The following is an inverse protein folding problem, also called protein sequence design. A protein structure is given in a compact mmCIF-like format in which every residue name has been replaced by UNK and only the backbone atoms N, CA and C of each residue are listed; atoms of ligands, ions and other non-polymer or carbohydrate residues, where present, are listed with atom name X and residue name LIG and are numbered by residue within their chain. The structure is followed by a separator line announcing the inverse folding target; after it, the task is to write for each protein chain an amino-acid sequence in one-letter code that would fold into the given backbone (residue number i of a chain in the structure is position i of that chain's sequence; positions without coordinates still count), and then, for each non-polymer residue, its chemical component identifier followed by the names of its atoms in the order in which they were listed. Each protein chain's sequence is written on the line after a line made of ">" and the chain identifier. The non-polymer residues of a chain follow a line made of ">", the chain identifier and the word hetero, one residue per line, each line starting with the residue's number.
data_IF_553659569532
#
_entry.id   IF_553659569532
#
_cell.length_a   1.000
_cell.length_b   1.000
_cell.length_c   1.000
_cell.angle_alpha   90.00
_cell.angle_beta   90.00
_cell.angle_gamma   90.00
#
_symmetry.space_group_name_H-M   'P 1'
#
loop_
_entity.id
_entity.type
_entity.pdbx_description
1 polymer ?
#
# COMPACT_ATOMS: atom_id res chain seq x y z
N UNK A 1 -1.53 -7.33 -12.86
CA UNK A 1 0.13 -8.42 -12.64
C UNK A 1 -0.14 -7.67 -10.48
N UNK A 2 -0.14 -8.06 -10.00
CA UNK A 2 0.59 -8.12 -8.13
C UNK A 2 1.51 -8.16 -8.22
N UNK A 3 2.23 -7.03 -7.33
CA UNK A 3 3.75 -6.71 -7.27
C UNK A 3 3.96 -6.37 -5.65
N UNK A 4 5.03 -7.32 -5.05
CA UNK A 4 5.19 -7.20 -3.68
C UNK A 4 6.58 -6.58 -3.07
N UNK A 5 7.25 -6.31 -2.10
CA UNK A 5 8.63 -6.04 -1.75
C UNK A 5 8.21 -7.30 -0.36
N UNK A 6 9.42 -8.02 -0.09
CA UNK A 6 8.90 -8.81 0.78
C UNK A 6 10.53 -9.06 1.26
N UNK A 7 10.29 -9.80 2.32
CA UNK A 7 11.94 -9.92 3.14
C UNK A 7 11.79 -11.49 2.58
N UNK A 8 13.60 -11.52 2.22
CA UNK A 8 14.12 -12.70 1.77
C UNK A 8 14.15 -13.82 3.05
N UNK A 9 13.26 -15.02 2.86
CA UNK A 9 13.55 -16.05 4.21
C UNK A 9 15.12 -16.70 4.06
N UNK A 10 16.04 -16.43 2.99
CA UNK A 10 16.74 -17.15 2.36
C UNK A 10 18.49 -16.02 2.62
N UNK A 11 17.76 -14.83 3.01
CA UNK A 11 19.04 -13.90 3.52
C UNK A 11 18.68 -12.43 4.11
N UNK A 12 17.19 -12.40 4.65
CA UNK A 12 16.65 -11.48 5.14
C UNK A 12 16.76 -9.71 4.43
N UNK A 13 16.99 -9.83 2.87
CA UNK A 13 17.29 -9.01 2.14
C UNK A 13 15.60 -8.34 1.83
N UNK A 14 15.09 -7.17 1.17
CA UNK A 14 14.23 -7.10 0.69
C UNK A 14 14.40 -7.17 -0.77
N UNK A 15 13.24 -7.73 -1.12
CA UNK A 15 13.60 -8.25 -2.36
C UNK A 15 11.83 -8.08 -3.34
N UNK A 16 12.08 -7.65 -4.56
CA UNK A 16 10.54 -7.22 -5.44
C UNK A 16 10.56 -9.14 -5.79
N UNK A 17 8.57 -9.16 -5.53
CA UNK A 17 8.32 -10.53 -6.22
C UNK A 17 6.81 -10.16 -6.60
N UNK A 18 6.53 -11.24 -7.46
CA UNK A 18 4.95 -10.94 -7.97
C UNK A 18 4.21 -12.11 -7.20
N UNK A 19 2.82 -11.47 -7.00
CA UNK A 19 1.85 -12.56 -6.38
C UNK A 19 1.28 -13.29 -7.70
N UNK A 20 1.01 -14.81 -7.76
CA UNK A 20 0.43 -15.16 -8.17
C UNK A 20 -0.29 -17.13 -7.79
N UNK A 21 -1.42 -17.52 -8.03
CA UNK A 21 -1.93 -18.21 -7.00
C UNK A 21 -1.73 -18.48 -5.69
N UNK A 22 -1.79 -18.02 -4.93
CA UNK A 22 -1.58 -17.44 -3.24
C UNK A 22 -0.11 -18.23 -3.02
N UNK A 23 1.10 -17.64 -4.11
CA UNK A 23 1.98 -17.66 -3.67
C UNK A 23 2.97 -15.96 -4.03
N UNK A 24 4.18 -15.83 -3.67
CA UNK A 24 4.98 -14.44 -4.26
C UNK A 24 6.05 -15.38 -4.95
N UNK A 25 6.38 -15.09 -6.09
CA UNK A 25 7.53 -15.56 -6.91
C UNK A 25 8.57 -14.45 -7.14
N UNK A 26 9.58 -14.51 -6.23
CA UNK A 26 10.88 -13.83 -6.59
C UNK A 26 11.54 -13.67 -7.43
N UNK A 27 11.78 -12.36 -7.96
CA UNK A 27 11.93 -11.93 -8.92
C UNK A 27 13.67 -11.86 -9.16
N UNK A 28 14.05 -12.42 -10.61
CA UNK A 28 15.55 -13.03 -10.63
C UNK A 28 16.27 -11.61 -10.77
N UNK A 29 15.80 -10.11 -10.84
CA UNK A 29 16.41 -9.20 -11.54
C UNK A 29 16.87 -8.62 -9.57
N UNK A 30 17.67 -7.15 -10.02
CA UNK A 30 18.35 -6.59 -9.64
C UNK A 30 17.26 -5.00 -9.08
N UNK A 31 16.33 -5.09 -9.77
CA UNK A 31 15.48 -3.68 -9.98
C UNK A 31 14.10 -4.19 -8.90
N UNK A 32 13.82 -2.72 -8.10
CA UNK A 32 12.99 -2.61 -7.01
C UNK A 32 11.52 -2.37 -8.24
N UNK A 33 10.84 -2.53 -7.71
CA UNK A 33 9.18 -2.66 -8.00
C UNK A 33 8.87 -0.74 -8.76
N UNK A 34 9.63 -0.01 -8.17
CA UNK A 34 9.75 1.52 -8.76
C UNK A 34 10.71 1.31 -9.55
N UNK A 35 11.87 0.75 -9.75
CA UNK A 35 12.63 1.30 -11.01
C UNK A 35 11.72 0.45 -12.08
N UNK A 36 11.14 -0.08 -12.19
CA UNK A 36 10.26 -1.40 -12.80
C UNK A 36 9.50 -0.53 -13.33
N UNK A 37 8.50 0.21 -12.44
CA UNK A 37 7.94 1.27 -12.70
C UNK A 37 7.91 2.47 -13.99
N UNK A 38 9.21 3.01 -13.33
CA UNK A 38 9.53 4.00 -14.07
C UNK A 38 10.23 3.90 -15.12
N UNK A 39 10.61 2.44 -15.90
CA UNK A 39 11.24 2.56 -16.93
C UNK A 39 9.80 2.55 -18.31
N UNK A 40 8.93 1.54 -18.29
CA UNK A 40 7.87 1.36 -18.63
C UNK A 40 6.45 0.16 -18.50
N UNK A 41 5.78 -0.06 -19.59
CA UNK A 41 4.90 -1.21 -19.37
C UNK A 41 5.40 -2.67 -19.94
N UNK A 42 6.22 -2.36 -20.90
CA UNK A 42 6.82 -3.90 -21.20
C UNK A 42 7.59 -4.16 -20.39
N UNK A 43 8.67 -3.24 -19.72
CA UNK A 43 9.83 -3.88 -19.17
C UNK A 43 8.92 -4.24 -17.32
N UNK A 44 7.89 -3.80 -17.20
CA UNK A 44 7.91 -4.10 -15.97
C UNK A 44 6.68 -6.09 -16.32
N UNK A 45 5.96 -5.92 -17.65
CA UNK A 45 5.66 -7.24 -17.80
C UNK A 45 6.51 -8.98 -18.38
N UNK A 46 7.50 -7.63 -18.84
CA UNK A 46 9.00 -8.76 -18.41
C UNK A 46 9.28 -9.49 -17.68
N UNK A 47 9.15 -8.53 -16.63
CA UNK A 47 10.23 -8.99 -15.09
C UNK A 47 8.98 -9.81 -14.55
N UNK A 48 7.90 -9.31 -14.84
CA UNK A 48 6.65 -10.50 -14.27
C UNK A 48 6.59 -11.92 -14.82
N UNK A 49 6.78 -12.17 -15.81
CA UNK A 49 7.15 -13.07 -16.67
C UNK A 49 8.60 -13.92 -16.09
N UNK A 50 9.48 -13.15 -16.45
CA UNK A 50 10.78 -13.81 -15.74
C UNK A 50 10.77 -14.42 -14.26
N UNK A 51 9.89 -13.63 -13.03
CA UNK A 51 9.49 -14.07 -12.35
C UNK A 51 8.59 -15.64 -12.07
N UNK A 52 7.86 -15.15 -12.79
CA UNK A 52 6.84 -16.78 -12.90
C UNK A 52 8.09 -17.76 -13.53
N UNK A 53 8.63 -17.81 -14.68
CA UNK A 53 9.05 -18.88 -15.31
C UNK A 53 10.47 -19.12 -14.63
N UNK A 54 11.66 -18.12 -13.87
CA UNK A 54 12.63 -18.64 -13.31
C UNK A 54 12.70 -17.77 -11.86
N UNK A 55 12.19 -17.91 -10.83
CA UNK A 55 11.86 -17.50 -9.96
C UNK A 55 13.26 -17.76 -8.73
N UNK A 56 13.48 -17.06 -7.99
CA UNK A 56 14.57 -16.65 -7.17
C UNK A 56 14.35 -17.66 -5.99
N UNK A 57 13.08 -17.53 -5.76
CA UNK A 57 12.52 -18.37 -4.48
C UNK A 57 11.00 -18.73 -4.60
N UNK A 58 10.06 -19.37 -4.32
CA UNK A 58 8.61 -19.32 -4.33
C UNK A 58 8.40 -19.63 -2.88
N UNK A 59 7.65 -18.58 -2.40
CA UNK A 59 6.78 -18.82 -0.51
C UNK A 59 5.52 -18.94 -0.75
N UNK A 60 4.80 -19.24 0.13
CA UNK A 60 3.44 -19.07 0.37
C UNK A 60 2.98 -17.83 1.01
N UNK A 61 2.13 -17.21 0.27
CA UNK A 61 1.69 -15.60 0.64
C UNK A 61 1.63 -15.32 1.99
N UNK A 62 0.73 -16.09 2.91
CA UNK A 62 0.57 -15.95 4.00
C UNK A 62 1.97 -16.33 5.10
N UNK A 63 2.73 -16.93 4.57
CA UNK A 63 4.34 -17.15 5.14
C UNK A 63 5.40 -16.19 4.86
N UNK A 64 5.00 -14.99 3.87
CA UNK A 64 5.38 -13.73 3.58
C UNK A 64 5.76 -12.74 4.38
N UNK A 65 6.70 -12.55 4.57
CA UNK A 65 6.79 -11.15 5.49
C UNK A 65 7.08 -9.86 4.47
N UNK A 66 5.72 -9.54 4.43
CA UNK A 66 5.80 -8.16 2.99
C UNK A 66 6.22 -6.93 3.77
N UNK A 67 6.66 -6.07 3.25
CA UNK A 67 7.51 -4.89 2.99
C UNK A 67 6.25 -4.27 2.57
N UNK A 68 6.70 -2.59 2.86
CA UNK A 68 5.92 -1.43 2.11
C UNK A 68 5.98 -1.75 0.54
N UNK A 69 5.80 -2.08 -0.60
CA UNK A 69 5.53 -2.25 -2.15
C UNK A 69 6.04 -0.97 -2.52
N UNK A 70 6.04 -0.11 -1.97
CA UNK A 70 7.14 1.40 -2.25
C UNK A 70 7.15 1.94 -1.16
N UNK A 71 8.53 2.00 -1.56
CA UNK A 71 9.39 3.57 -0.27
C UNK A 71 9.56 4.57 -0.98
N UNK A 72 8.74 5.89 -0.69
CA UNK A 72 8.88 7.15 -1.38
C UNK A 72 9.91 7.81 -0.61
N UNK A 73 11.04 8.76 -1.87
CA UNK A 73 11.64 9.42 -1.43
C UNK A 73 11.60 10.92 -1.27
N UNK A 74 10.11 11.46 -1.64
CA UNK A 74 9.51 12.61 -1.35
C UNK A 74 8.50 12.43 -0.79
N UNK A 75 7.90 13.22 0.19
CA UNK A 75 6.71 13.30 0.52
C UNK A 75 4.99 12.91 -0.32
N UNK A 76 4.54 12.26 0.10
CA UNK A 76 3.22 11.71 -0.41
C UNK A 76 2.68 12.84 -0.26
N UNK A 77 1.49 13.23 -1.29
CA UNK A 77 0.29 13.72 -1.19
C UNK A 77 -0.35 13.70 -0.87
N UNK A 78 -1.17 13.55 0.22
CA UNK A 78 -2.44 12.47 0.39
C UNK A 78 -3.49 13.66 1.12
N UNK A 79 -4.93 13.57 -0.26
CA UNK A 79 -5.81 13.95 0.06
C UNK A 79 -7.06 13.29 1.17
N UNK A 80 -7.28 14.23 2.51
CA UNK A 80 -7.96 13.53 3.74
C UNK A 80 -8.33 14.79 4.10
N UNK A 81 -9.97 14.56 4.72
CA UNK A 81 -10.67 14.96 5.41
C UNK A 81 -11.32 16.53 4.60
N UNK A 82 -10.92 16.04 3.17
CA UNK A 82 -11.16 16.97 2.12
C UNK A 82 -9.86 18.33 1.77
N UNK A 83 -8.90 18.22 2.34
CA UNK A 83 -7.32 18.90 2.27
C UNK A 83 -6.45 17.88 1.82
N UNK A 84 -5.70 18.60 0.80
CA UNK A 84 -4.28 17.92 1.13
C UNK A 84 -3.41 17.97 1.78
N UNK A 85 -2.96 17.30 2.33
CA UNK A 85 -1.38 16.84 3.44
C UNK A 85 -0.18 16.37 2.49
N UNK A 86 1.01 16.45 2.92
CA UNK A 86 2.06 16.42 3.01
C UNK A 86 2.62 15.29 3.84
N UNK A 87 2.51 13.98 3.70
CA UNK A 87 2.61 12.81 4.36
C UNK A 87 4.54 12.71 3.60
N UNK A 88 4.79 12.57 5.43
CA UNK A 88 6.93 12.51 5.23
C UNK A 88 7.16 10.70 5.24
N UNK A 89 7.88 10.65 3.94
CA UNK A 89 8.52 8.98 3.29
C UNK A 89 8.83 8.42 4.91
N UNK A 90 9.36 8.86 5.92
CA UNK A 90 9.64 8.13 7.15
C UNK A 90 8.30 7.51 7.65
N UNK A 91 7.22 8.17 7.52
CA UNK A 91 5.98 6.99 7.80
C UNK A 91 5.34 6.72 7.15
N UNK A 92 6.04 6.30 6.27
CA UNK A 92 5.35 4.94 5.04
C UNK A 92 6.02 3.65 5.44
N UNK A 93 5.13 2.58 5.75
CA UNK A 93 5.24 1.63 6.00
C UNK A 93 4.46 -0.18 5.29
N UNK A 94 4.97 -0.90 5.73
CA UNK A 94 4.14 -1.99 5.18
C UNK A 94 2.92 -2.64 6.27
N UNK A 95 2.12 -3.50 5.70
CA UNK A 95 1.21 -4.17 6.56
C UNK A 95 1.49 -4.81 7.58
N UNK A 96 2.60 -5.50 7.35
CA UNK A 96 3.44 -6.42 8.24
C UNK A 96 3.92 -5.40 9.24
N UNK A 97 4.25 -3.95 9.51
CA UNK A 97 5.38 -3.49 10.41
C UNK A 97 4.61 -2.89 11.66
N UNK A 98 3.33 -3.10 11.15
CA UNK A 98 2.02 -2.44 12.32
C UNK A 98 2.00 -1.25 12.98
N UNK A 99 1.25 -0.81 13.51
CA UNK A 99 1.08 0.65 13.62
C UNK A 99 1.46 1.11 15.55
N UNK A 100 2.26 1.76 15.41
CA UNK A 100 3.13 2.39 16.93
C UNK A 100 2.26 3.15 17.45
N UNK A 101 1.33 3.01 18.82
CA UNK A 101 0.96 4.54 19.02
C UNK A 101 1.93 5.11 20.12
N UNK A 102 1.72 6.37 19.73
CA UNK A 102 2.90 7.61 20.52
C UNK A 102 2.68 7.98 21.96
N UNK A 103 3.94 7.99 22.72
CA UNK A 103 3.66 8.21 23.62
C UNK A 103 2.26 9.12 24.40
N UNK A 104 1.96 8.88 25.47
CA UNK A 104 1.01 10.01 25.84
C UNK A 104 -0.53 9.71 24.83
N UNK A 105 -0.64 9.19 23.75
CA UNK A 105 -1.43 9.12 23.06
C UNK A 105 -2.56 7.90 23.22
N UNK A 106 -3.76 8.36 23.89
CA UNK A 106 -4.99 6.88 24.00
C UNK A 106 -5.31 5.90 22.91
N UNK A 107 -5.37 6.66 21.90
CA UNK A 107 -5.92 6.25 20.88
C UNK A 107 -5.56 7.01 19.28
N UNK A 108 -5.51 5.86 18.07
CA UNK A 108 -5.83 6.85 17.30
C UNK A 108 -6.98 6.36 16.03
N UNK A 109 -7.22 6.95 15.04
CA UNK A 109 -7.82 7.16 13.76
C UNK A 109 -7.58 6.72 12.53
N UNK A 110 -8.21 6.45 11.98
CA UNK A 110 -7.65 5.85 10.65
C UNK A 110 -8.46 6.52 9.53
N UNK A 111 -7.62 6.88 8.00
CA UNK A 111 -8.01 7.48 7.49
C UNK A 111 -7.83 6.42 5.97
N UNK A 112 -8.95 5.68 5.44
CA UNK A 112 -8.37 4.86 4.93
C UNK A 112 -8.86 5.25 3.14
N UNK A 113 -8.28 4.42 2.17
CA UNK A 113 -8.76 4.64 0.59
C UNK A 113 -7.72 4.39 0.06
N UNK A 114 -7.02 4.44 -1.09
CA UNK A 114 -6.40 4.37 -1.89
C UNK A 114 -5.00 5.13 -2.12
N UNK A 115 -3.55 4.67 -2.53
CA UNK A 115 -2.67 5.25 -3.44
C UNK A 115 -2.46 4.42 -4.70
N UNK A 116 -1.97 5.59 -5.68
CA UNK A 116 -2.18 5.83 -7.00
C UNK A 116 -0.33 5.76 -6.81
N UNK A 117 0.02 4.84 -7.77
CA UNK A 117 1.69 5.03 -8.33
C UNK A 117 1.61 5.73 -9.51
N UNK A 118 3.08 6.50 -10.44
CA UNK A 118 3.14 6.96 -11.36
C UNK A 118 4.74 6.37 -11.49
N UNK A 119 4.68 5.71 -12.69
CA UNK A 119 5.84 5.43 -13.29
C UNK A 119 6.55 6.35 -14.18
N UNK A 120 6.87 6.26 -15.40
CA UNK A 120 7.91 7.14 -16.26
C UNK A 120 7.05 8.26 -16.36
N UNK A 121 7.62 9.30 -16.62
CA UNK A 121 6.81 10.40 -17.29
C UNK A 121 5.44 10.67 -16.53
N UNK A 122 5.19 10.32 -15.38
CA UNK A 122 4.04 10.81 -14.57
C UNK A 122 3.04 10.25 -15.17
N UNK A 123 3.17 9.08 -15.49
CA UNK A 123 2.40 7.95 -16.16
C UNK A 123 1.76 6.84 -15.39
N UNK A 124 0.36 6.77 -15.33
CA UNK A 124 -0.09 5.63 -13.56
C UNK A 124 0.02 4.20 -13.46
N UNK A 125 0.66 3.77 -13.20
CA UNK A 125 1.10 2.40 -12.97
C UNK A 125 0.83 1.64 -11.94
N UNK A 126 0.11 1.71 -11.12
CA UNK A 126 -1.14 1.22 -10.43
C UNK A 126 -1.12 1.22 -9.06
N UNK A 127 -2.56 1.20 -8.37
CA UNK A 127 -2.86 1.30 -7.15
C UNK A 127 -2.47 0.32 -5.82
N UNK A 128 -2.65 0.35 -5.12
CA UNK A 128 -2.16 -0.30 -3.69
C UNK A 128 -3.60 0.18 -2.53
N UNK A 129 -4.20 -0.17 -1.57
CA UNK A 129 -4.79 0.14 -0.07
C UNK A 129 -3.97 0.56 0.54
N UNK A 130 -4.40 1.69 0.82
CA UNK A 130 -3.61 2.93 1.82
C UNK A 130 -4.42 2.96 2.82
N UNK A 131 -3.57 3.38 4.40
CA UNK A 131 -4.31 4.00 5.63
C UNK A 131 -3.34 4.47 6.47
N UNK A 132 -3.79 6.17 6.26
CA UNK A 132 -2.82 6.86 7.24
C UNK A 132 -3.88 6.76 8.61
N UNK A 133 -2.82 6.58 10.07
CA UNK A 133 -2.97 6.34 11.34
C UNK A 133 -2.35 7.98 11.37
N UNK A 134 -3.91 8.40 12.26
CA UNK A 134 -3.57 9.93 12.64
C UNK A 134 -3.96 9.87 14.79
N UNK A 135 -3.07 10.99 15.62
CA UNK A 135 -3.61 10.97 16.53
C UNK A 135 -5.23 11.89 16.46
N UNK A 136 -5.57 11.74 17.80
CA UNK A 136 -6.84 12.31 18.24
C UNK A 136 -7.32 14.25 17.31
N UNK A 137 -5.43 14.59 17.58
CA UNK A 137 -5.73 15.99 17.06
C UNK A 137 -5.08 16.17 15.55
N UNK A 138 -4.83 14.86 14.85
CA UNK A 138 -4.85 14.78 13.37
C UNK A 138 -3.45 14.79 12.84
N UNK A 139 -2.65 14.66 14.16
CA UNK A 139 -1.25 14.70 13.52
C UNK A 139 -0.78 13.07 12.77
N UNK A 140 -0.34 12.97 11.39
CA UNK A 140 -0.08 11.40 10.88
C UNK A 140 0.95 10.76 12.15
N UNK A 141 0.75 10.38 12.17
CA UNK A 141 1.69 8.67 12.57
C UNK A 141 2.29 7.38 11.92
N UNK A 142 1.33 7.07 10.71
CA UNK A 142 1.98 5.84 10.12
C UNK A 142 1.16 6.32 8.53
N UNK A 143 1.96 5.90 7.35
CA UNK A 143 1.01 5.82 6.31
C UNK A 143 1.32 4.27 5.96
N UNK A 144 0.25 3.12 6.31
CA UNK A 144 0.51 1.78 6.08
C UNK A 144 -0.23 1.80 4.68
N UNK A 145 0.62 1.02 3.36
CA UNK A 145 0.61 0.80 2.33
C UNK A 145 0.75 -0.57 1.78
N UNK A 146 -0.25 -1.41 1.18
CA UNK A 146 -0.22 -2.62 0.77
C UNK A 146 -1.52 -3.48 0.79
N UNK A 147 -1.31 -4.86 0.61
CA UNK A 147 -0.30 -5.35 0.71
C UNK A 147 1.09 -5.70 -0.87
N UNK A 148 0.15 -5.38 -1.99
CA UNK A 148 0.87 -5.07 -3.37
C UNK A 148 0.27 -3.98 -3.93
N UNK A 149 0.87 -3.62 -4.65
CA UNK A 149 0.66 -2.94 -5.95
C UNK A 149 0.01 -3.76 -7.00
N UNK A 150 -1.34 -3.46 -7.28
CA UNK A 150 -2.18 -3.66 -8.65
C UNK A 150 -2.25 -2.92 -9.88
N UNK A 151 -1.23 -3.83 -10.93
CA UNK A 151 -1.36 -2.90 -12.13
C UNK A 151 -2.98 -2.93 -12.83
N UNK A 152 -2.71 -2.04 -13.77
CA UNK A 152 -3.69 -2.06 -14.84
C UNK A 152 -4.15 -3.09 -15.50
N UNK A 153 -3.09 -4.34 -15.70
CA UNK A 153 -3.59 -5.50 -15.92
C UNK A 153 -4.57 -6.16 -15.15
N UNK A 154 -4.24 -5.94 -14.50
CA UNK A 154 -5.88 -6.62 -13.37
C UNK A 154 -6.93 -5.70 -12.64
N UNK A 155 -6.63 -4.19 -13.25
CA UNK A 155 -8.08 -3.37 -12.75
C UNK A 155 -8.33 -2.85 -14.13
N UNK A 156 -9.41 -3.25 -14.40
CA UNK A 156 -10.07 -2.84 -15.79
C UNK A 156 -10.68 -1.35 -15.40
N UNK A 157 -10.40 -0.12 -14.50
CA UNK A 157 -10.83 0.74 -14.45
C UNK A 157 -12.00 0.75 -13.61
N UNK A 158 -12.49 0.00 -13.05
CA UNK A 158 -14.03 -0.40 -11.99
C UNK A 158 -13.84 0.86 -10.83
N UNK A 159 -14.43 1.61 -9.98
CA UNK A 159 -14.58 1.99 -8.84
C UNK A 159 -13.61 1.28 -7.94
N UNK A 160 -12.70 2.15 -7.20
CA UNK A 160 -11.53 1.54 -6.44
C UNK A 160 -12.81 1.51 -5.08
N UNK A 161 -12.60 0.37 -4.02
CA UNK A 161 -13.68 0.58 -3.37
C UNK A 161 -12.70 -0.35 -1.84
N UNK A 162 -12.51 0.80 -1.04
CA UNK A 162 -11.78 -0.04 0.37
C UNK A 162 -12.60 0.24 1.87
N UNK A 163 -12.88 -1.13 2.27
CA UNK A 163 -13.27 -1.09 3.46
C UNK A 163 -12.19 -1.06 5.06
N UNK A 164 -12.63 -0.32 5.67
CA UNK A 164 -12.30 -0.45 7.03
C UNK A 164 -13.10 -1.22 8.30
N UNK A 165 -12.86 -2.33 8.86
CA UNK A 165 -13.62 -2.65 10.07
C UNK A 165 -13.11 -3.15 11.39
N UNK A 166 -13.66 -3.39 12.72
CA UNK A 166 -13.15 -3.92 13.92
C UNK A 166 -14.57 -5.38 13.96
N UNK A 167 -13.48 -6.12 14.49
CA UNK A 167 -15.07 -7.43 14.63
C UNK A 167 -16.06 -7.71 13.58
N UNK A 168 -15.84 -7.73 12.27
CA UNK A 168 -16.83 -7.69 11.37
C UNK A 168 -17.57 -6.48 11.16
N UNK A 169 -17.41 -5.20 11.70
CA UNK A 169 -18.40 -4.29 11.99
C UNK A 169 -17.60 -3.09 10.99
N UNK A 170 -17.79 -2.43 10.02
CA UNK A 170 -17.62 -1.67 9.06
C UNK A 170 -17.60 -0.33 9.80
N UNK A 171 -16.31 0.59 9.96
CA UNK A 171 -16.14 1.66 10.42
C UNK A 171 -15.91 2.61 9.33
N UNK A 172 -15.34 2.30 8.39
CA UNK A 172 -15.07 3.48 7.24
C UNK A 172 -15.76 2.67 6.26
N UNK A 173 -15.61 3.16 4.68
CA UNK A 173 -15.94 2.62 3.96
C UNK A 173 -15.68 4.12 2.77
N UNK A 174 -14.36 4.00 1.69
CA UNK A 174 -13.98 4.58 0.63
C UNK A 174 -14.16 4.24 -0.62
N UNK A 175 -15.01 4.64 -1.48
CA UNK A 175 -15.31 4.47 -2.52
C UNK A 175 -14.83 6.08 -3.60
N UNK A 176 -13.57 5.34 -4.54
CA UNK A 176 -13.43 6.45 -5.43
C UNK A 176 -13.32 5.65 -7.01
N UNK A 177 -13.79 6.83 -7.49
CA UNK A 177 -13.49 6.45 -9.29
C UNK A 177 -12.06 5.76 -9.44
N UNK A 178 -12.22 4.78 -10.42
CA UNK A 178 -10.62 4.23 -11.03
C UNK A 178 -10.06 5.13 -11.82
N UNK A 179 -10.63 5.94 -12.41
CA UNK A 179 -9.96 7.04 -12.84
C UNK A 179 -9.02 7.86 -11.75
N UNK A 180 -8.00 8.95 -11.98
CA UNK A 180 -7.35 9.43 -11.53
C UNK A 180 -7.62 11.16 -11.33
N UNK A 181 -8.44 11.18 -11.77
CA UNK A 181 -9.25 12.94 -11.42
C UNK A 181 -9.14 12.87 -10.04
N UNK A 182 -8.73 12.60 -8.88
CA UNK A 182 -8.48 13.00 -7.75
C UNK A 182 -7.21 12.81 -7.50
N UNK A 183 -6.42 12.40 -8.58
CA UNK A 183 -5.24 12.70 -7.96
C UNK A 183 -4.26 13.91 -9.30
N UNK A 184 -5.38 14.25 -9.87
CA UNK A 184 -5.17 16.01 -10.63
C UNK A 184 -4.45 16.43 -9.69
N UNK A 185 -2.96 16.90 -10.35
CA UNK A 185 -2.40 18.26 -9.71
C UNK A 185 -1.49 17.50 -8.98
N UNK A 186 -1.01 16.32 -8.65
CA UNK A 186 0.17 15.30 -8.03
C UNK A 186 0.72 15.55 -9.05
N UNK A 187 1.03 16.17 -9.89
CA UNK A 187 2.20 15.76 -11.28
C UNK A 187 3.32 15.85 -10.92
N UNK A 188 4.01 16.59 -9.87
CA UNK A 188 5.62 15.77 -10.00
C UNK A 188 6.13 14.64 -8.70
N UNK A 189 4.92 13.75 -8.45
CA UNK A 189 5.22 12.72 -7.32
C UNK A 189 5.05 11.45 -7.80
N UNK A 190 5.62 10.58 -7.17
CA UNK A 190 5.81 9.42 -7.75
C UNK A 190 4.29 8.65 -7.51
N UNK A 191 3.78 9.57 -6.15
CA UNK A 191 3.03 8.51 -5.67
C UNK A 191 1.76 9.83 -5.21
N UNK A 192 0.31 9.70 -5.54
CA UNK A 192 -0.37 10.18 -4.58
C UNK A 192 -1.45 9.40 -3.82
N UNK A 193 -2.12 9.95 -2.57
CA UNK A 193 -3.13 9.15 -1.76
C UNK A 193 -4.30 10.00 -1.92
N UNK A 194 -5.54 9.09 -1.80
CA UNK A 194 -6.70 9.44 -1.52
C UNK A 194 -7.49 9.10 -0.69
N UNK A 195 -7.68 9.26 0.83
CA UNK A 195 -7.97 8.66 2.09
C UNK A 195 -9.47 9.56 2.68
N UNK A 196 -10.71 9.11 1.67
CA UNK A 196 -11.78 10.11 2.03
C UNK A 196 -12.51 9.82 3.38
N UNK A 197 -12.23 7.86 4.02
CA UNK A 197 -13.10 7.88 4.31
C UNK A 197 -11.72 7.70 6.44
N UNK A 198 -12.77 8.25 7.57
CA UNK A 198 -12.13 8.08 8.39
C UNK A 198 -13.18 7.23 9.40
N UNK A 199 -12.49 6.38 10.28
CA UNK A 199 -12.77 5.75 11.39
C UNK A 199 -12.93 6.50 12.90
N UNK A 200 -13.67 6.25 13.81
CA UNK A 200 -13.94 6.12 15.06
C UNK A 200 -12.31 5.79 15.40
N UNK A 201 -11.78 6.98 16.49
CA UNK A 201 -11.15 6.54 17.42
C UNK A 201 -10.97 4.66 18.00
N UNK A 202 -9.62 4.70 17.70
CA UNK A 202 -9.38 3.07 17.89
C UNK A 202 -8.11 3.08 19.01
N UNK A 203 -8.46 2.15 19.72
CA UNK A 203 -8.10 1.92 20.79
C UNK A 203 -6.62 1.43 21.17
N UNK A 204 -5.83 0.86 22.04
CA UNK A 204 -4.60 -0.19 21.82
C UNK A 204 -5.03 -1.56 22.22
N UNK A 205 -4.62 -2.22 21.50
CA UNK A 205 -4.75 -3.49 20.88
C UNK A 205 -6.06 -3.73 19.85
N UNK A 206 -6.89 -2.60 19.61
CA UNK A 206 -8.06 -2.80 18.63
C UNK A 206 -7.39 -3.29 17.17
N UNK A 207 -7.91 -4.62 16.65
CA UNK A 207 -7.44 -5.05 15.20
C UNK A 207 -8.34 -3.82 14.12
N UNK A 208 -7.56 -3.46 13.26
CA UNK A 208 -8.11 -3.13 12.09
C UNK A 208 -7.97 -3.78 11.03
N UNK A 209 -9.15 -4.31 10.17
CA UNK A 209 -8.96 -4.83 9.00
C UNK A 209 -9.16 -4.15 8.08
N UNK A 210 -8.70 -4.01 7.06
CA UNK A 210 -8.64 -3.02 5.69
C UNK A 210 -9.15 -3.96 4.70
N UNK A 211 -10.30 -3.93 3.82
CA UNK A 211 -10.49 -4.76 2.70
C UNK A 211 -10.64 -3.77 1.33
N UNK A 212 -9.53 -3.86 0.28
CA UNK A 212 -8.94 -3.23 -0.72
C UNK A 212 -10.13 -3.84 -2.31
N UNK A 213 -10.37 -4.61 -1.36
CA UNK A 213 -11.24 -5.67 -2.70
C UNK A 213 -9.98 -6.51 -3.96
N UNK A 214 -9.80 -5.96 -4.91
CA UNK A 214 -8.66 -6.33 -5.86
C UNK A 214 -7.63 -6.11 -5.49
N UNK A 215 -7.67 -4.82 -5.01
CA UNK A 215 -6.18 -4.36 -4.70
C UNK A 215 -5.89 -5.50 -2.99
N UNK A 216 -6.77 -6.38 -2.50
CA UNK A 216 -5.42 -7.26 -1.26
C UNK A 216 -6.61 -6.58 -0.10
N UNK A 217 -6.12 -7.37 1.15
CA UNK A 217 -6.49 -7.25 2.28
C UNK A 217 -5.54 -7.14 2.76
N UNK A 218 -5.89 -6.45 4.19
CA UNK A 218 -4.37 -6.89 5.48
C UNK A 218 -5.24 -6.14 6.92
N UNK A 219 -4.81 -6.65 7.89
CA UNK A 219 -4.93 -6.16 9.04
C UNK A 219 -3.67 -5.69 9.89
N UNK A 220 -4.01 -4.50 10.94
CA UNK A 220 -3.31 -4.01 11.62
C UNK A 220 -3.66 -3.91 13.23
N UNK A 221 -3.20 -4.38 14.32
CA UNK A 221 -2.74 -4.09 15.16
C UNK A 221 -2.42 -2.63 16.10
N UNK A 222 -3.34 -1.71 16.53
CA UNK A 222 -2.97 -0.38 17.79
C UNK A 222 -1.80 -0.80 18.47
N UNK A 223 -1.11 -0.35 18.39
CA UNK A 223 0.52 -0.31 19.36
C UNK A 223 1.30 -1.43 19.06
N UNK A 224 1.11 -2.15 17.81
CA UNK A 224 1.71 -3.67 17.78
C UNK A 224 2.94 -3.38 17.00
N UNK A 225 3.36 -1.97 16.64
CA UNK A 225 4.63 -2.02 15.51
C UNK A 225 5.94 -2.20 16.28
N UNK A 226 6.73 -2.69 15.11
CA UNK A 226 7.93 -3.27 15.48
C UNK A 226 9.02 -2.13 14.91
#
# INVERSE_FOLDING_TARGET
>A
MRWVTYLSPSGGEERSGVVDDGCVFGYPGAQSVPELLEKDRDALADAYHKALAAPVEIIVEFETRLCAPVRPERSVPAHVDGAWTQVAPALVRGTDDGVLLPAGVSALTAAVGVMALFGGQGRHAGYTPACLWRTLEGDPVTLSVGPAIVTHDEFDGSPLCVEAGVEGRTLARAELDGGLGWAAGTDSGFTAAALPAGTRPLEPGEELFVDGGRLGEFEMRVGAGA
#
